data_IF_489322791652
#
_entry.id   IF_489322791652
#
_cell.length_a   1.000
_cell.length_b   1.000
_cell.length_c   1.000
_cell.angle_alpha   90.00
_cell.angle_beta   90.00
_cell.angle_gamma   90.00
#
_symmetry.space_group_name_H-M   'P 1'
#
loop_
_entity.id
_entity.type
_entity.pdbx_description
1 polymer ?
#
# COMPACT_ATOMS: atom_id res chain seq x y z
N UNK A 1 21.45 -26.61 3.16
CA UNK A 1 20.94 -25.31 3.37
C UNK A 1 20.97 -24.40 1.84
N UNK A 2 19.96 -24.26 1.26
CA UNK A 2 20.57 -23.24 -0.09
C UNK A 2 20.91 -22.19 0.69
N UNK A 3 21.83 -21.47 0.12
CA UNK A 3 22.24 -20.17 0.75
C UNK A 3 21.07 -19.47 -0.20
N UNK A 4 20.77 -18.29 0.72
CA UNK A 4 19.87 -17.48 -0.11
C UNK A 4 21.10 -16.65 -0.74
N UNK A 5 20.33 -15.96 -2.51
CA UNK A 5 20.95 -15.63 -2.95
C UNK A 5 21.62 -13.69 -2.31
N UNK A 6 23.09 -13.74 -2.39
CA UNK A 6 23.36 -12.69 -1.52
C UNK A 6 22.96 -11.48 -2.68
N UNK A 7 22.27 -10.96 -3.46
CA UNK A 7 21.64 -9.94 -3.93
C UNK A 7 20.21 -9.71 -3.18
N UNK A 8 19.50 -10.83 -2.68
CA UNK A 8 18.65 -10.65 -1.79
C UNK A 8 18.87 -10.93 -0.32
N UNK A 9 19.92 -10.81 -0.11
CA UNK A 9 20.37 -10.86 1.16
C UNK A 9 20.94 -8.86 1.14
N UNK A 10 21.23 -8.29 0.47
CA UNK A 10 21.52 -6.99 0.02
C UNK A 10 20.22 -6.14 0.29
N UNK A 11 19.18 -6.59 0.15
CA UNK A 11 17.98 -6.22 -0.01
C UNK A 11 17.22 -6.43 1.79
N UNK A 12 17.41 -7.09 2.38
CA UNK A 12 16.58 -7.42 3.58
C UNK A 12 16.82 -5.58 4.23
N UNK A 13 17.48 -5.00 4.44
CA UNK A 13 17.22 -4.19 5.50
C UNK A 13 16.24 -3.26 4.78
N UNK A 14 15.85 -3.07 3.08
CA UNK A 14 15.16 -2.13 2.93
C UNK A 14 13.88 -3.15 2.86
N UNK A 15 13.79 -4.43 2.45
CA UNK A 15 12.67 -5.18 2.71
C UNK A 15 11.82 -4.73 3.91
N UNK A 16 13.12 -4.62 5.21
CA UNK A 16 12.56 -4.71 6.51
C UNK A 16 11.62 -3.32 6.85
N UNK A 17 12.43 -2.29 6.05
CA UNK A 17 11.97 -1.22 6.41
C UNK A 17 10.21 -1.23 5.94
N UNK A 18 10.02 -1.41 4.32
CA UNK A 18 9.11 -1.42 3.49
C UNK A 18 8.19 -2.67 4.29
N UNK A 19 8.43 -3.95 5.24
CA UNK A 19 7.74 -4.62 5.91
C UNK A 19 7.10 -3.41 7.27
N UNK A 20 7.56 -3.05 7.93
CA UNK A 20 7.30 -2.18 8.97
C UNK A 20 6.17 -1.17 8.67
N UNK A 21 6.53 -0.77 7.39
CA UNK A 21 5.47 0.85 6.81
C UNK A 21 4.34 0.09 6.75
N UNK A 22 4.21 -1.32 6.09
CA UNK A 22 3.08 -2.11 5.84
C UNK A 22 2.26 -2.66 6.85
N UNK A 23 3.32 -3.09 8.33
CA UNK A 23 2.69 -3.22 9.31
C UNK A 23 2.15 -1.74 9.66
N UNK A 24 2.34 -0.52 9.92
CA UNK A 24 1.87 0.34 10.29
C UNK A 24 0.55 0.86 9.67
N UNK A 25 0.56 0.56 8.45
CA UNK A 25 -0.16 1.29 7.29
C UNK A 25 -2.07 0.54 7.89
N UNK A 26 -1.39 -0.80 8.38
CA UNK A 26 -2.76 -1.51 8.29
C UNK A 26 -3.15 -1.31 9.96
N UNK A 27 -2.26 -1.10 10.60
CA UNK A 27 -2.79 -0.90 12.02
C UNK A 27 -3.54 0.70 12.07
N UNK A 28 -3.19 1.72 11.55
CA UNK A 28 -3.58 2.72 11.04
C UNK A 28 -5.00 2.45 10.48
N UNK A 29 -5.23 1.45 9.50
CA UNK A 29 -6.57 1.61 8.66
C UNK A 29 -7.64 0.61 9.47
N UNK A 30 -6.57 -0.10 10.42
CA UNK A 30 -7.90 -0.90 11.02
C UNK A 30 -8.08 0.36 12.51
N UNK A 31 -7.61 1.05 13.19
CA UNK A 31 -7.23 2.00 14.29
C UNK A 31 -8.92 2.41 13.61
N UNK A 32 -8.73 2.82 12.22
CA UNK A 32 -10.08 4.23 12.02
C UNK A 32 -11.11 2.95 11.87
N UNK A 33 -11.20 1.97 11.41
CA UNK A 33 -12.29 1.57 11.44
C UNK A 33 -12.95 1.19 12.97
N UNK A 34 -11.98 0.96 13.64
CA UNK A 34 -12.36 0.52 15.20
C UNK A 34 -12.89 1.88 15.85
N UNK A 35 -12.17 3.00 15.26
CA UNK A 35 -13.22 3.99 16.05
C UNK A 35 -14.75 4.18 15.10
N UNK A 36 -15.16 3.78 14.18
CA UNK A 36 -16.43 3.67 13.53
C UNK A 36 -16.92 3.16 14.32
N UNK A 37 -16.35 1.64 14.97
CA UNK A 37 -17.60 0.71 15.21
C UNK A 37 -17.63 1.07 16.66
N UNK A 38 -16.87 1.72 17.09
CA UNK A 38 -17.22 2.47 18.68
C UNK A 38 -18.07 3.44 18.80
N UNK A 39 -17.95 3.98 17.71
CA UNK A 39 -18.53 5.61 17.93
C UNK A 39 -19.84 5.79 17.28
N UNK A 40 -20.03 4.91 15.92
CA UNK A 40 -20.99 4.78 15.32
C UNK A 40 -21.01 5.81 14.02
N UNK A 41 -20.08 6.79 14.32
CA UNK A 41 -19.73 8.01 13.53
C UNK A 41 -18.30 7.82 12.48
N UNK A 42 -18.46 8.45 11.46
CA UNK A 42 -17.22 8.66 10.30
C UNK A 42 -16.11 9.37 11.81
N UNK A 43 -14.85 9.04 10.99
CA UNK A 43 -13.66 9.73 11.59
C UNK A 43 -13.28 10.85 11.27
N UNK A 44 -12.76 11.86 11.89
CA UNK A 44 -12.07 13.17 11.54
C UNK A 44 -11.31 13.29 10.52
N UNK A 45 -11.00 14.37 9.75
CA UNK A 45 -9.87 14.44 9.09
C UNK A 45 -8.70 14.94 9.97
N UNK A 46 -9.15 15.82 10.91
CA UNK A 46 -7.91 15.78 12.23
C UNK A 46 -7.29 14.24 12.96
N UNK A 47 -8.22 13.38 12.56
CA UNK A 47 -7.63 11.98 13.69
C UNK A 47 -5.95 11.38 13.12
N UNK A 48 -5.85 11.03 14.06
CA UNK A 48 -4.18 10.21 13.50
C UNK A 48 -4.31 9.63 12.63
N UNK A 49 -4.51 9.17 12.24
CA UNK A 49 -5.16 7.69 11.30
C UNK A 49 -5.39 8.37 9.74
N UNK A 50 -6.52 9.26 9.83
CA UNK A 50 -6.32 10.10 8.90
C UNK A 50 -5.10 10.51 8.10
N UNK A 51 -4.70 11.50 9.24
CA UNK A 51 -3.39 11.86 8.52
C UNK A 51 -1.81 11.34 8.41
N UNK A 52 -1.77 10.15 8.74
CA UNK A 52 -1.06 9.57 8.82
C UNK A 52 -0.97 8.55 7.53
N UNK A 53 -2.28 7.82 7.11
CA UNK A 53 -2.14 7.03 5.89
C UNK A 53 -2.15 7.86 4.88
N UNK A 54 -3.06 9.56 4.64
CA UNK A 54 -2.59 10.37 3.78
C UNK A 54 -1.40 10.63 3.37
N UNK A 55 -0.46 10.61 4.61
CA UNK A 55 0.80 11.02 4.17
C UNK A 55 1.62 10.22 3.61
N UNK A 56 1.42 8.79 4.34
CA UNK A 56 2.12 7.52 3.64
C UNK A 56 1.94 7.18 2.30
N UNK A 57 0.61 7.95 1.94
CA UNK A 57 0.30 7.57 0.23
C UNK A 57 0.99 8.59 -0.81
N UNK A 58 1.39 9.99 0.20
CA UNK A 58 2.27 10.93 -0.73
C UNK A 58 3.05 10.94 -0.78
N UNK A 59 3.81 10.15 0.69
CA UNK A 59 5.38 9.85 0.40
C UNK A 59 5.60 8.43 -0.70
N UNK A 60 5.13 7.67 -0.78
CA UNK A 60 4.97 6.38 -1.09
C UNK A 60 4.79 6.51 -2.76
N UNK A 61 3.89 7.27 -3.31
CA UNK A 61 3.84 7.63 -3.91
C UNK A 61 4.80 8.63 -4.84
N UNK A 62 5.77 9.49 -4.23
CA UNK A 62 7.21 10.36 -4.45
C UNK A 62 7.78 9.72 -4.81
N UNK A 63 7.81 8.21 -3.85
CA UNK A 63 8.98 7.39 -3.81
C UNK A 63 9.07 6.41 -5.46
N UNK A 64 7.66 6.17 -5.90
CA UNK A 64 7.34 5.49 -6.69
C UNK A 64 8.07 5.96 -8.40
N UNK A 65 8.99 4.78 -8.61
CA UNK A 65 9.38 5.18 -10.00
C UNK A 65 8.71 5.21 -11.35
N UNK A 66 7.09 5.15 -11.29
CA UNK A 66 6.20 6.25 -12.14
C UNK A 66 6.23 5.44 -13.39
N UNK A 67 6.83 4.72 -13.72
CA UNK A 67 6.79 3.59 -15.14
C UNK A 67 5.28 2.56 -15.69
N UNK A 68 4.86 2.48 -14.66
CA UNK A 68 3.77 1.47 -15.12
C UNK A 68 2.34 2.70 -14.69
N UNK A 69 1.81 2.58 -16.12
CA UNK A 69 0.56 3.22 -16.98
C UNK A 69 -0.74 2.87 -15.80
N UNK A 70 -1.35 1.59 -15.30
CA UNK A 70 -2.26 0.87 -14.42
C UNK A 70 -2.04 2.12 -13.09
N UNK A 71 -0.88 1.90 -12.35
CA UNK A 71 -0.23 2.48 -11.07
C UNK A 71 -0.30 4.39 -11.19
N UNK A 72 0.17 4.42 -12.58
CA UNK A 72 -0.28 6.14 -12.54
C UNK A 72 -1.94 6.14 -12.25
N UNK A 73 -2.93 5.69 -13.12
CA UNK A 73 -4.27 5.43 -13.17
C UNK A 73 -4.68 5.77 -12.03
N UNK A 74 -4.64 4.69 -11.28
CA UNK A 74 -5.06 4.27 -10.00
C UNK A 74 -4.48 4.96 -8.71
N UNK A 75 -3.24 6.18 -8.60
CA UNK A 75 -2.82 7.06 -7.95
C UNK A 75 -3.85 7.84 -8.66
N UNK A 76 -3.89 8.63 -9.76
CA UNK A 76 -4.61 9.81 -10.22
C UNK A 76 -6.21 9.71 -9.57
N UNK A 77 -6.67 8.36 -9.78
CA UNK A 77 -8.35 7.73 -9.13
C UNK A 77 -8.51 8.47 -7.58
N UNK A 78 -7.11 7.84 -6.97
CA UNK A 78 -7.29 7.74 -5.31
C UNK A 78 -7.03 9.53 -5.07
N UNK A 79 -6.57 10.62 -5.43
CA UNK A 79 -6.37 11.94 -5.60
C UNK A 79 -7.53 12.46 -5.97
N UNK A 80 -8.53 11.92 -6.94
CA UNK A 80 -9.59 13.10 -7.45
C UNK A 80 -10.62 11.99 -6.20
N UNK A 81 -10.91 10.80 -6.00
CA UNK A 81 -11.65 10.41 -4.64
C UNK A 81 -11.21 10.83 -3.62
N UNK A 82 -10.26 11.33 -2.87
CA UNK A 82 -9.89 12.72 -1.86
C UNK A 82 -10.61 13.38 -1.82
N UNK A 83 -10.82 14.26 -3.20
CA UNK A 83 -11.15 15.50 -3.04
C UNK A 83 -13.27 15.01 -3.35
N UNK A 84 -13.38 14.30 -2.95
CA UNK A 84 -14.55 14.27 -3.40
C UNK A 84 -15.16 14.32 -1.79
N UNK A 85 -16.62 15.13 -1.63
CA UNK A 85 -17.47 15.03 -0.28
C UNK A 85 -18.17 14.50 0.16
N UNK A 86 -18.54 13.23 -0.99
CA UNK A 86 -19.65 12.33 -0.14
C UNK A 86 -18.87 11.12 -0.10
N UNK A 87 -17.19 11.01 -0.11
CA UNK A 87 -16.72 9.83 0.49
C UNK A 87 -16.15 10.07 1.58
N UNK A 88 -16.22 8.98 2.64
CA UNK A 88 -16.60 9.11 3.99
C UNK A 88 -15.07 8.49 4.52
N UNK A 89 -14.67 9.65 5.71
CA UNK A 89 -13.05 9.62 5.67
C UNK A 89 -12.48 7.89 5.95
N UNK A 90 -13.29 7.36 6.72
CA UNK A 90 -12.74 6.08 6.99
C UNK A 90 -12.55 5.21 5.43
N UNK A 91 -13.38 5.52 4.51
CA UNK A 91 -13.25 4.91 3.19
C UNK A 91 -11.89 5.13 2.52
N UNK A 92 -11.84 6.50 3.22
CA UNK A 92 -10.39 6.70 2.45
C UNK A 92 -8.96 6.21 2.98
N UNK A 93 -8.91 6.18 4.07
CA UNK A 93 -8.03 5.64 5.19
C UNK A 93 -7.96 3.81 4.37
N UNK A 94 -8.92 3.21 4.25
CA UNK A 94 -8.90 2.01 3.23
C UNK A 94 -8.30 2.24 2.26
N UNK A 95 -8.48 2.71 1.18
CA UNK A 95 -8.55 3.36 0.10
C UNK A 95 -6.95 3.49 -0.02
N UNK A 96 -5.94 4.43 1.31
CA UNK A 96 -4.97 4.97 0.83
C UNK A 96 -3.85 3.36 1.58
N UNK A 97 -4.29 2.75 2.50
CA UNK A 97 -3.57 1.86 2.74
C UNK A 97 -3.58 0.76 1.56
N UNK A 98 -4.97 0.36 0.93
CA UNK A 98 -4.60 -0.12 -0.33
C UNK A 98 -3.79 0.56 -1.17
N UNK A 99 -3.73 1.80 -1.64
CA UNK A 99 -2.74 2.10 -2.26
C UNK A 99 -1.14 2.13 -2.08
N UNK A 100 -1.10 2.49 -0.90
CA UNK A 100 1.10 2.01 -0.25
C UNK A 100 1.14 0.53 0.08
N UNK A 101 0.24 -0.04 0.33
CA UNK A 101 0.47 -1.51 0.28
C UNK A 101 0.88 -2.22 -1.22
N UNK A 102 -0.18 -1.71 -2.22
CA UNK A 102 0.09 -2.30 -3.60
C UNK A 102 1.55 -1.54 -4.43
N UNK A 103 1.77 -0.50 -3.72
CA UNK A 103 2.84 0.24 -4.68
C UNK A 103 3.84 0.07 -3.73
N UNK A 104 4.39 -0.46 -2.28
CA UNK A 104 5.34 -0.56 -1.52
C UNK A 104 5.43 -2.10 -1.80
N UNK A 105 4.65 -3.17 -2.30
CA UNK A 105 4.82 -4.52 -3.00
C UNK A 105 5.51 -4.49 -4.57
N UNK A 106 4.75 -3.27 -5.08
CA UNK A 106 5.54 -3.61 -6.44
C UNK A 106 6.66 -2.71 -6.54
N UNK A 107 7.52 -1.95 -5.46
CA UNK A 107 8.18 -1.42 -5.53
C UNK A 107 9.45 -2.30 -4.98
N UNK A 108 8.99 -3.44 -3.88
CA UNK A 108 9.71 -3.89 -3.57
C UNK A 108 9.97 -5.13 -4.83
N UNK A 109 9.36 -5.86 -5.72
CA UNK A 109 9.90 -6.27 -7.02
C UNK A 109 10.60 -5.96 -7.65
N UNK A 110 10.44 -4.68 -7.98
CA UNK A 110 11.62 -3.80 -8.97
C UNK A 110 12.87 -3.76 -8.50
N UNK A 111 12.75 -3.98 -6.83
CA UNK A 111 14.16 -3.92 -6.19
C UNK A 111 14.52 -5.42 -6.56
N UNK A 112 14.16 -6.30 -6.81
CA UNK A 112 14.82 -7.89 -7.14
C UNK A 112 14.96 -7.82 -8.19
N UNK A 113 16.30 -8.41 -8.78
CA UNK A 113 16.91 -8.98 -10.32
C UNK A 113 15.92 -9.55 -10.84
N UNK A 114 15.81 -8.70 -12.06
CA UNK A 114 14.94 -9.94 -13.12
C UNK A 114 15.03 -11.29 -13.37
N UNK A 115 16.27 -11.80 -12.78
CA UNK A 115 16.30 -13.22 -13.60
C UNK A 115 15.95 -14.10 -11.96
N UNK A 116 15.30 -13.51 -10.79
CA UNK A 116 14.97 -14.21 -9.65
C UNK A 116 13.60 -14.04 -10.21
N UNK A 117 12.81 -13.03 -10.24
CA UNK A 117 11.74 -13.09 -10.39
C UNK A 117 10.45 -14.58 -10.80
N UNK A 118 11.54 -15.07 -11.59
CA UNK A 118 10.81 -16.55 -11.80
C UNK A 118 10.91 -17.48 -10.92
N UNK A 119 11.85 -17.25 -9.36
CA UNK A 119 12.14 -18.25 -8.68
C UNK A 119 10.83 -17.64 -8.03
N UNK A 120 9.76 -19.12 -7.81
CA UNK A 120 9.12 -18.84 -6.56
C UNK A 120 9.34 -18.74 -4.98
N UNK A 121 10.72 -19.43 -4.59
CA UNK A 121 10.84 -19.03 -3.07
C UNK A 121 11.49 -17.47 -2.70
N UNK A 122 11.86 -16.55 -3.76
CA UNK A 122 12.42 -15.46 -3.57
C UNK A 122 11.26 -14.56 -3.95
N UNK A 123 10.46 -14.91 -4.90
CA UNK A 123 9.34 -13.26 -5.45
C UNK A 123 7.81 -13.79 -5.73
N UNK A 124 7.62 -14.72 -5.22
CA UNK A 124 6.43 -15.78 -5.11
C UNK A 124 5.23 -14.96 -4.17
N UNK A 125 5.61 -15.10 -3.18
CA UNK A 125 4.84 -14.68 -2.00
C UNK A 125 4.28 -12.86 -2.06
N UNK A 126 5.71 -12.43 -2.63
CA UNK A 126 6.01 -10.71 -2.92
C UNK A 126 4.43 -10.18 -3.72
N UNK A 127 5.02 -11.31 -5.12
CA UNK A 127 3.89 -11.67 -6.13
C UNK A 127 2.43 -11.49 -5.89
N UNK A 128 2.23 -12.78 -5.39
CA UNK A 128 0.66 -12.73 -4.40
C UNK A 128 0.26 -11.35 -3.75
N UNK A 129 0.90 -11.04 -2.79
CA UNK A 129 0.50 -9.46 -2.25
C UNK A 129 0.49 -8.58 -2.81
N UNK A 130 1.21 -8.47 -3.96
CA UNK A 130 0.85 -7.25 -4.83
C UNK A 130 -0.02 -7.49 -5.39
N UNK A 131 -0.55 -8.58 -6.24
CA UNK A 131 -1.84 -8.92 -6.64
C UNK A 131 -2.77 -8.79 -6.14
N UNK A 132 -2.65 -8.98 -4.76
CA UNK A 132 -3.99 -8.88 -3.61
C UNK A 132 -4.40 -7.97 -3.39
N UNK A 133 -3.45 -6.56 -2.71
CA UNK A 133 -3.77 -5.55 -2.81
C UNK A 133 -3.82 -4.53 -3.79
N UNK A 134 -3.47 -5.30 -5.21
CA UNK A 134 -3.84 -4.47 -6.52
C UNK A 134 -5.26 -4.33 -6.64
N UNK A 135 -5.87 -5.59 -6.32
CA UNK A 135 -7.12 -5.94 -6.69
C UNK A 135 -8.30 -5.24 -5.39
N UNK A 136 -7.59 -5.01 -4.07
CA UNK A 136 -8.69 -4.84 -3.26
C UNK A 136 -8.32 -2.80 -3.18
N UNK A 137 -7.26 -1.87 -4.02
CA UNK A 137 -7.20 -1.00 -4.05
C UNK A 137 -8.00 -0.46 -5.32
N UNK A 138 -8.23 -1.40 -6.41
CA UNK A 138 -9.50 -1.22 -7.90
C UNK A 138 -10.81 -1.64 -6.92
N UNK A 139 -11.15 -2.49 -5.82
CA UNK A 139 -12.51 -2.80 -5.41
C UNK A 139 -12.44 -1.74 -4.87
N UNK A 140 -11.73 -1.07 -3.90
CA UNK A 140 -12.14 0.29 -3.01
C UNK A 140 -12.11 1.80 -3.84
N UNK A 141 -11.92 1.43 -4.69
CA UNK A 141 -11.80 3.02 -6.08
C UNK A 141 -13.05 2.82 -6.74
N UNK A 142 -13.54 1.56 -7.12
CA UNK A 142 -15.05 1.38 -7.59
C UNK A 142 -16.28 1.09 -6.86
N UNK A 143 -16.07 1.19 -5.35
CA UNK A 143 -16.84 1.01 -4.59
C UNK A 143 -16.88 2.31 -3.16
N UNK A 144 -17.00 3.36 -3.82
CA UNK A 144 -16.90 4.78 -2.77
C UNK A 144 -17.76 4.91 -1.77
#
# INVERSE_FOLDING_TARGET
MSKADPRIIALESQFGQLHTQLFNTFSHAQSAVMGIMQTGRDISQDSEDYQQLKRDFDITVTMYPGEDSLMATLIAATRQMANNPQVSNVHMTQVWAAAVSALSCDRMLLMIPADLHTDPEVSGELQQKRQEHLTMWQERLNNP
#
